data_IF_929809298834
#
_entry.id   IF_929809298834
#
_cell.length_a   1.000
_cell.length_b   1.000
_cell.length_c   1.000
_cell.angle_alpha   90.00
_cell.angle_beta   90.00
_cell.angle_gamma   90.00
#
_symmetry.space_group_name_H-M   'P 1'
#
loop_
_entity.id
_entity.type
_entity.pdbx_description
1 polymer ?
#
# COMPACT_ATOMS: atom_id res chain seq x y z
N UNK A 1 21.51 -0.81 -17.51
CA UNK A 1 20.98 -0.76 -16.25
C UNK A 1 20.92 -2.58 -15.58
N UNK A 2 20.72 -2.66 -14.27
CA UNK A 2 20.27 -4.21 -13.83
C UNK A 2 19.18 -4.43 -13.83
N UNK A 3 18.96 -5.88 -13.76
CA UNK A 3 17.30 -6.10 -14.05
C UNK A 3 17.29 -6.64 -12.50
N UNK A 4 15.52 -5.68 -11.73
CA UNK A 4 15.72 -6.17 -10.62
C UNK A 4 14.55 -6.90 -10.76
N UNK A 5 14.45 -7.85 -10.07
CA UNK A 5 13.24 -9.14 -10.15
C UNK A 5 12.45 -8.99 -8.73
N UNK A 6 11.20 -9.36 -8.44
CA UNK A 6 10.19 -9.76 -7.44
C UNK A 6 10.97 -11.16 -6.92
N UNK A 7 10.70 -11.71 -5.57
CA UNK A 7 11.28 -13.18 -5.29
C UNK A 7 10.28 -13.47 -4.15
N UNK A 8 9.90 -12.62 -3.44
CA UNK A 8 8.91 -12.60 -2.76
C UNK A 8 7.96 -11.82 -2.49
N UNK A 9 6.51 -12.01 -1.89
CA UNK A 9 5.57 -11.19 -1.90
C UNK A 9 4.74 -11.48 -0.15
N UNK A 10 4.72 -10.66 0.35
CA UNK A 10 3.34 -10.79 1.82
C UNK A 10 2.91 -9.70 1.94
N UNK A 11 1.57 -10.02 2.78
CA UNK A 11 0.29 -8.58 2.93
C UNK A 11 -0.45 -9.31 3.90
N UNK A 12 -1.37 -8.40 4.61
CA UNK A 12 -2.34 -8.47 5.86
C UNK A 12 -2.96 -7.40 5.50
N UNK A 13 -4.43 -7.63 5.44
CA UNK A 13 -5.39 -6.77 5.19
C UNK A 13 -6.60 -7.28 6.07
N UNK A 14 -7.86 -6.22 5.61
CA UNK A 14 -9.10 -6.57 6.54
C UNK A 14 -9.61 -8.01 5.97
N UNK A 15 -9.00 -8.28 4.52
CA UNK A 15 -9.65 -9.82 4.32
C UNK A 15 -8.94 -11.06 3.97
N UNK A 16 -7.95 -10.76 5.43
CA UNK A 16 -6.68 -11.66 5.51
C UNK A 16 -5.54 -11.65 6.05
N UNK A 17 -4.43 -12.81 6.69
CA UNK A 17 -3.29 -12.14 7.20
C UNK A 17 -2.27 -12.71 6.29
N UNK A 18 -2.47 -13.20 4.91
CA UNK A 18 -1.86 -13.39 4.29
C UNK A 18 -1.88 -13.09 2.54
N UNK A 19 -0.66 -13.49 1.89
CA UNK A 19 -1.58 -13.29 0.43
C UNK A 19 -2.48 -14.14 -0.20
N UNK A 20 -2.96 -15.34 0.25
CA UNK A 20 -3.99 -15.71 0.42
C UNK A 20 -5.44 -14.88 0.32
N UNK A 21 -5.43 -14.11 1.03
CA UNK A 21 -6.61 -12.64 0.89
C UNK A 21 -6.71 -12.41 -0.58
N UNK A 22 -5.51 -12.27 -1.18
CA UNK A 22 -6.11 -12.02 -2.95
C UNK A 22 -7.45 -12.57 -3.60
N UNK A 23 -7.74 -13.98 -3.09
CA UNK A 23 -8.80 -14.79 -3.19
C UNK A 23 -10.12 -14.11 -2.67
N UNK A 24 -10.15 -13.80 -1.47
CA UNK A 24 -11.36 -12.76 -0.84
C UNK A 24 -11.47 -11.82 -2.05
N UNK A 25 -10.29 -10.77 -1.86
CA UNK A 25 -10.12 -9.56 -3.09
C UNK A 25 -10.77 -10.36 -4.56
N UNK A 26 -10.32 -11.01 -5.10
CA UNK A 26 -11.10 -11.40 -6.67
C UNK A 26 -12.10 -11.53 -6.53
N UNK A 27 -12.61 -12.20 -5.26
CA UNK A 27 -14.11 -13.20 -4.94
C UNK A 27 -15.47 -11.26 -4.66
N UNK A 28 -14.43 -10.02 -4.74
CA UNK A 28 -15.70 -8.97 -4.81
C UNK A 28 -15.93 -9.06 -2.97
N UNK A 29 -15.29 -9.80 -2.12
CA UNK A 29 -15.74 -9.47 -0.36
C UNK A 29 -15.06 -8.35 -0.12
N UNK A 30 -15.70 -7.35 0.53
CA UNK A 30 -15.58 -6.53 1.69
C UNK A 30 -14.94 -6.54 3.31
N UNK A 31 -14.11 -5.95 3.41
CA UNK A 31 -13.82 -6.50 5.01
C UNK A 31 -14.06 -4.91 5.82
N UNK A 32 -14.69 -3.70 5.29
CA UNK A 32 -15.45 -2.83 5.98
C UNK A 32 -15.91 -3.47 7.00
N UNK A 33 -16.51 -2.96 7.83
CA UNK A 33 -17.14 -3.40 9.52
C UNK A 33 -16.86 -1.92 10.42
N UNK A 34 -18.36 -2.03 11.28
CA UNK A 34 -18.02 -1.06 12.46
C UNK A 34 -17.04 -1.02 13.00
N UNK A 35 -16.28 -0.18 13.41
CA UNK A 35 -14.97 -0.18 14.54
C UNK A 35 -14.88 -0.30 15.80
N UNK A 36 -13.73 -1.22 15.96
CA UNK A 36 -13.86 -2.02 17.16
C UNK A 36 -12.36 -1.90 17.74
N UNK A 37 -11.66 -0.83 17.30
CA UNK A 37 -9.85 -0.91 17.68
C UNK A 37 -10.54 0.47 18.57
N UNK A 38 -11.32 1.25 18.67
CA UNK A 38 -11.04 2.58 19.66
C UNK A 38 -12.65 3.07 19.96
N UNK A 39 -12.84 3.86 20.72
CA UNK A 39 -14.04 4.35 20.60
C UNK A 39 -14.92 5.38 19.70
N UNK A 40 -15.84 5.37 18.96
CA UNK A 40 -16.20 6.36 18.35
C UNK A 40 -17.31 7.38 18.12
N UNK A 41 -17.16 7.70 19.68
CA UNK A 41 -18.43 8.61 20.41
C UNK A 41 -17.74 10.01 19.79
N UNK A 42 -18.91 10.71 19.07
CA UNK A 42 -18.39 11.97 18.39
C UNK A 42 -18.25 12.10 17.42
N UNK A 43 -17.59 10.31 17.04
CA UNK A 43 -16.92 10.49 15.00
C UNK A 43 -17.85 10.91 13.89
N UNK A 44 -17.66 11.27 12.76
CA UNK A 44 -18.51 11.32 11.99
C UNK A 44 -18.96 9.79 10.86
N UNK A 45 -17.42 9.24 11.32
CA UNK A 45 -17.45 7.97 10.57
C UNK A 45 -16.74 6.87 11.77
N UNK A 46 -17.83 5.67 11.74
CA UNK A 46 -17.83 5.04 12.48
C UNK A 46 -17.25 3.78 11.82
N UNK A 47 -16.88 3.28 10.85
CA UNK A 47 -16.64 2.06 10.33
C UNK A 47 -15.21 2.79 9.36
N UNK A 48 -14.73 1.02 9.24
CA UNK A 48 -13.06 1.15 8.70
C UNK A 48 -12.99 0.01 8.46
N UNK A 49 -11.70 -0.42 7.75
CA UNK A 49 -11.19 -1.92 7.42
C UNK A 49 -10.29 -2.07 8.44
N UNK A 50 -10.53 -2.89 9.19
CA UNK A 50 -9.90 -3.55 10.35
C UNK A 50 -9.31 -4.59 10.10
N UNK A 51 -8.10 -5.16 10.40
CA UNK A 51 -7.26 -6.53 10.53
C UNK A 51 -7.68 -7.18 11.81
N UNK A 52 -8.70 -8.04 11.52
CA UNK A 52 -9.39 -8.64 12.37
C UNK A 52 -8.50 -10.14 12.83
N UNK A 53 -8.37 -10.41 14.15
CA UNK A 53 -8.18 -11.80 14.62
C UNK A 53 -6.62 -11.95 14.44
N UNK A 54 -6.18 -10.57 14.07
CA UNK A 54 -4.28 -10.36 14.36
C UNK A 54 -3.63 -10.90 15.68
N UNK A 55 -2.97 -12.08 15.91
CA UNK A 55 -2.54 -12.18 17.22
C UNK A 55 -1.38 -11.66 16.48
N UNK A 56 -0.14 -10.49 17.23
CA UNK A 56 1.13 -10.48 17.10
C UNK A 56 2.08 -11.33 17.74
N UNK A 57 1.50 -12.50 18.52
CA UNK A 57 2.91 -13.41 19.19
C UNK A 57 3.06 -14.21 17.82
N UNK A 58 2.23 -14.59 16.83
CA UNK A 58 2.59 -15.41 15.51
C UNK A 58 4.05 -14.90 14.77
N UNK A 59 4.64 -13.43 15.12
CA UNK A 59 5.57 -12.99 14.44
C UNK A 59 6.50 -12.29 15.89
N UNK A 60 6.19 -11.45 16.96
CA UNK A 60 6.52 -11.11 17.89
C UNK A 60 6.81 -11.68 19.31
N UNK A 61 7.57 -11.98 19.78
CA UNK A 61 7.41 -12.27 21.53
C UNK A 61 6.89 -11.45 22.25
N UNK A 62 5.85 -12.37 22.98
CA UNK A 62 5.37 -11.54 23.56
C UNK A 62 5.73 -10.33 24.64
N UNK A 63 7.31 -10.80 25.13
CA UNK A 63 7.43 -9.44 25.63
C UNK A 63 7.52 -8.16 24.95
N UNK A 64 8.20 -8.44 23.64
CA UNK A 64 8.56 -7.16 22.76
C UNK A 64 7.08 -6.62 22.25
N UNK A 65 6.22 -7.18 21.99
CA UNK A 65 4.98 -6.61 21.73
C UNK A 65 4.71 -5.30 21.93
N UNK A 66 4.75 -4.93 23.82
CA UNK A 66 4.47 -3.00 24.20
C UNK A 66 5.65 -2.26 23.79
N UNK A 67 6.83 -2.74 23.38
CA UNK A 67 7.69 -2.04 22.36
C UNK A 67 7.64 -1.44 21.16
N UNK A 68 6.23 -1.54 20.41
CA UNK A 68 6.16 -1.39 19.12
C UNK A 68 4.78 -1.22 18.85
N UNK A 69 3.80 0.00 18.28
CA UNK A 69 2.97 0.39 18.23
C UNK A 69 2.46 -0.97 16.96
N UNK A 70 1.34 -1.02 16.85
CA UNK A 70 0.52 -2.15 16.04
C UNK A 70 0.78 -1.94 14.54
N UNK A 71 1.29 -0.92 14.06
CA UNK A 71 1.70 -0.39 11.96
C UNK A 71 3.07 -1.97 12.35
N UNK A 72 3.85 -1.30 13.43
CA UNK A 72 5.23 -2.11 13.43
C UNK A 72 4.86 -3.68 13.13
N UNK A 73 4.25 -4.05 14.24
CA UNK A 73 3.78 -5.44 14.10
C UNK A 73 3.12 -6.08 12.88
N UNK A 74 2.08 -5.37 12.16
CA UNK A 74 1.97 -5.34 10.95
C UNK A 74 2.71 -5.79 10.27
N UNK A 75 3.48 -4.92 9.78
CA UNK A 75 4.66 -4.83 8.81
C UNK A 75 5.74 -5.68 9.18
N UNK A 76 6.00 -6.34 10.18
CA UNK A 76 6.86 -7.22 10.67
C UNK A 76 6.05 -8.77 10.27
N UNK A 77 4.91 -9.05 9.99
CA UNK A 77 3.95 -10.11 9.63
C UNK A 77 4.29 -10.08 8.07
N UNK A 78 3.95 -8.75 7.59
CA UNK A 78 4.23 -8.87 6.00
C UNK A 78 5.77 -9.34 5.58
N UNK A 79 6.78 -8.77 6.17
CA UNK A 79 7.83 -8.88 5.90
C UNK A 79 8.43 -10.31 6.28
N UNK A 80 7.95 -11.08 7.29
CA UNK A 80 7.91 -12.38 7.66
C UNK A 80 7.39 -13.04 6.27
N UNK A 81 6.41 -13.07 5.87
CA UNK A 81 5.86 -13.42 4.60
C UNK A 81 6.09 -13.57 3.54
N UNK A 82 6.82 -12.44 3.16
CA UNK A 82 7.51 -11.89 2.01
C UNK A 82 9.30 -12.60 2.02
N UNK A 83 9.67 -12.97 3.34
CA UNK A 83 11.00 -13.31 3.29
C UNK A 83 10.73 -14.94 3.24
N UNK A 84 9.71 -15.44 3.68
CA UNK A 84 9.69 -17.06 3.57
C UNK A 84 9.43 -17.42 2.50
N UNK A 85 8.72 -16.14 1.68
CA UNK A 85 7.73 -16.69 0.45
C UNK A 85 9.36 -16.79 -0.56
N UNK A 86 10.40 -15.77 -0.33
CA UNK A 86 11.07 -15.65 -0.84
C UNK A 86 12.66 -16.73 -0.96
N UNK A 87 12.07 -17.76 0.33
CA UNK A 87 12.87 -18.57 0.27
C UNK A 87 14.13 -18.19 0.98
N UNK A 88 14.17 -16.70 1.93
CA UNK A 88 15.23 -16.52 2.46
C UNK A 88 15.94 -17.26 3.97
N UNK A 89 14.95 -18.52 3.82
CA UNK A 89 15.89 -18.88 5.31
C UNK A 89 17.05 -19.72 5.18
N UNK A 90 18.14 -19.55 5.90
CA UNK A 90 19.56 -20.26 5.32
C UNK A 90 19.96 -19.21 4.54
N UNK A 91 19.94 -18.26 3.52
CA UNK A 91 20.14 -17.73 3.15
C UNK A 91 21.25 -16.01 3.59
N UNK A 92 22.22 -16.30 3.35
CA UNK A 92 23.27 -14.98 4.23
C UNK A 92 22.61 -13.58 3.37
N UNK A 93 21.69 -12.96 4.16
CA UNK A 93 20.82 -11.96 3.95
C UNK A 93 21.87 -10.68 4.70
N UNK A 94 22.92 -10.39 5.32
CA UNK A 94 23.55 -9.43 5.74
C UNK A 94 23.23 -8.34 5.16
N UNK A 95 23.77 -8.73 4.01
CA UNK A 95 24.20 -7.50 2.55
C UNK A 95 22.66 -6.83 2.09
N UNK A 96 21.64 -7.54 2.56
CA UNK A 96 20.55 -7.02 1.97
C UNK A 96 20.15 -5.77 2.68
N UNK A 97 19.36 -4.75 2.56
CA UNK A 97 19.08 -3.48 3.13
C UNK A 97 17.18 -3.42 2.58
N UNK A 98 16.59 -2.37 4.14
CA UNK A 98 15.37 -2.09 4.16
C UNK A 98 14.90 -1.24 3.51
N UNK A 99 13.38 -0.66 2.78
CA UNK A 99 12.73 0.24 2.71
C UNK A 99 11.70 0.17 3.95
N UNK A 100 11.48 1.19 4.69
CA UNK A 100 9.89 0.86 5.36
C UNK A 100 9.09 2.31 4.89
N UNK A 101 7.33 2.09 4.64
CA UNK A 101 7.27 3.44 4.78
C UNK A 101 5.65 2.87 5.50
N UNK A 102 5.52 3.89 6.16
CA UNK A 102 4.13 4.71 6.83
C UNK A 102 3.62 5.89 6.24
N UNK A 103 2.48 7.03 6.79
CA UNK A 103 2.34 8.23 6.43
C UNK A 103 2.36 8.36 7.50
N UNK A 104 1.47 7.91 8.59
CA UNK A 104 1.23 8.67 10.29
C UNK A 104 2.07 7.45 11.02
N UNK A 105 2.50 6.64 11.05
CA UNK A 105 3.32 5.81 12.03
C UNK A 105 2.39 5.64 13.36
N UNK A 106 2.84 5.46 14.00
CA UNK A 106 2.39 5.20 15.66
C UNK A 106 1.82 6.03 15.98
N UNK A 107 0.49 6.23 15.51
CA UNK A 107 -0.12 7.43 16.47
C UNK A 107 -1.08 7.03 17.54
N UNK A 108 -1.45 6.03 17.51
CA UNK A 108 -2.69 5.13 18.73
C UNK A 108 -1.52 5.43 19.80
N UNK A 109 -0.11 4.71 19.82
CA UNK A 109 0.55 5.06 20.74
C UNK A 109 1.32 5.96 21.40
N UNK A 110 1.28 7.37 20.22
CA UNK A 110 1.03 8.10 20.69
C UNK A 110 0.00 9.06 21.50
N UNK A 111 -1.49 8.72 21.08
CA UNK A 111 -2.52 8.69 21.66
C UNK A 111 -2.34 8.42 23.33
N UNK A 112 -2.08 7.46 22.99
CA UNK A 112 -2.36 7.03 24.50
C UNK A 112 -1.15 7.32 25.31
N UNK A 113 -0.10 8.00 25.02
CA UNK A 113 0.55 8.68 26.11
C UNK A 113 0.27 10.02 26.40
N UNK A 114 -0.56 10.38 24.99
CA UNK A 114 -0.94 12.27 25.58
C UNK A 114 -2.20 11.83 26.75
N UNK A 115 -2.87 11.32 26.68
CA UNK A 115 -3.68 10.33 27.51
C UNK A 115 -3.47 10.52 29.00
N UNK A 116 -2.75 9.71 29.22
CA UNK A 116 -1.57 9.39 30.25
C UNK A 116 -1.18 10.89 30.83
N UNK A 117 -0.43 11.52 30.37
CA UNK A 117 0.20 13.43 30.91
C UNK A 117 -1.09 13.83 31.08
N UNK A 118 -2.72 14.03 30.55
CA UNK A 118 -3.38 14.42 30.62
C UNK A 118 -3.94 14.00 32.27
N UNK A 119 -3.63 12.55 32.55
CA UNK A 119 -4.37 12.45 33.83
C UNK A 119 -3.06 12.23 34.76
N UNK A 120 -2.25 13.48 34.54
CA UNK A 120 -1.19 13.78 35.64
C UNK A 120 -0.02 12.36 35.48
N UNK A 121 0.14 11.36 34.92
CA UNK A 121 0.61 10.11 34.81
C UNK A 121 2.11 10.03 33.88
N UNK A 122 2.31 11.14 34.22
CA UNK A 122 3.71 11.01 33.20
C UNK A 122 4.85 10.40 33.63
N UNK A 123 4.64 10.35 34.76
CA UNK A 123 5.65 9.02 35.30
C UNK A 123 5.89 7.85 35.03
N UNK A 124 4.58 7.41 34.32
CA UNK A 124 4.47 5.80 33.75
C UNK A 124 3.90 6.13 32.48
N UNK A 125 4.86 6.98 31.47
CA UNK A 125 5.14 6.81 30.07
C UNK A 125 6.68 6.06 30.20
N UNK A 126 5.96 4.77 28.82
CA UNK A 126 6.90 3.78 28.70
C UNK A 126 8.31 4.52 28.27
N UNK A 127 9.14 3.78 28.55
CA UNK A 127 10.77 4.19 28.15
C UNK A 127 11.30 3.74 26.52
N UNK A 128 9.91 3.26 26.42
CA UNK A 128 10.08 2.85 24.75
C UNK A 128 9.19 3.42 23.78
N UNK A 129 8.46 4.63 24.05
CA UNK A 129 7.51 5.36 23.80
C UNK A 129 7.96 5.97 22.01
N UNK A 130 9.16 6.36 22.34
CA UNK A 130 9.62 7.02 21.11
C UNK A 130 9.86 5.91 19.89
N UNK A 131 11.19 4.80 20.46
CA UNK A 131 11.40 3.87 19.09
C UNK A 131 10.15 3.11 19.11
N UNK A 132 8.65 3.11 19.96
CA UNK A 132 7.25 2.37 19.57
C UNK A 132 6.79 3.26 19.00
N UNK A 133 6.54 4.76 18.03
CA UNK A 133 6.16 5.44 17.07
C UNK A 133 6.29 5.83 16.10
N UNK A 134 7.95 6.16 16.12
CA UNK A 134 8.84 7.22 15.02
C UNK A 134 8.61 6.11 13.38
N UNK A 135 8.49 6.59 12.73
CA UNK A 135 8.25 5.91 11.21
C UNK A 135 9.50 5.19 10.90
N UNK A 136 10.70 5.37 11.33
CA UNK A 136 12.14 4.76 10.89
C UNK A 136 12.03 3.25 11.77
N UNK A 137 11.44 3.29 12.17
CA UNK A 137 11.18 2.26 13.52
C UNK A 137 10.27 0.97 12.83
N UNK A 138 9.61 0.85 11.73
CA UNK A 138 9.19 -0.50 10.82
C UNK A 138 10.98 -0.32 10.35
N UNK A 139 11.51 -0.36 10.06
CA UNK A 139 12.47 -0.68 9.02
C UNK A 139 13.68 -1.12 9.91
N UNK A 140 14.01 -0.60 10.59
CA UNK A 140 14.92 -0.96 11.93
C UNK A 140 14.16 -2.52 12.36
N UNK A 141 13.16 -2.79 12.81
CA UNK A 141 12.75 -3.78 13.41
C UNK A 141 13.14 -5.15 12.51
N UNK A 142 12.47 -4.87 11.03
CA UNK A 142 12.98 -6.02 10.13
C UNK A 142 14.29 -6.20 10.10
N UNK A 143 14.96 -5.03 9.59
CA UNK A 143 16.41 -5.24 9.97
C UNK A 143 17.00 -6.19 11.10
N UNK A 144 17.04 -5.43 12.10
CA UNK A 144 17.16 -6.62 13.58
C UNK A 144 16.07 -7.92 13.39
N UNK A 145 15.74 -8.39 12.55
CA UNK A 145 15.05 -9.48 12.49
C UNK A 145 15.75 -10.48 11.83
N UNK A 146 16.23 -9.98 10.76
CA UNK A 146 16.47 -11.12 9.48
C UNK A 146 18.33 -10.75 9.44
N UNK A 147 18.53 -9.61 10.37
CA UNK A 147 20.14 -9.54 10.41
C UNK A 147 20.50 -9.18 9.31
N UNK A 148 19.87 -8.07 8.67
CA UNK A 148 20.25 -7.36 7.02
C UNK A 148 21.11 -5.99 7.84
N UNK A 149 21.92 -5.70 7.38
CA UNK A 149 22.96 -4.62 7.91
C UNK A 149 23.53 -3.72 6.51
N UNK A 150 22.37 -3.67 5.38
CA UNK A 150 22.72 -2.67 4.13
C UNK A 150 21.89 -1.44 4.33
N UNK A 151 21.52 -1.14 3.48
CA UNK A 151 20.94 0.32 3.34
C UNK A 151 19.49 0.00 4.31
N UNK A 152 19.34 0.90 5.13
CA UNK A 152 17.97 1.17 6.05
C UNK A 152 17.31 2.49 6.03
N UNK A 153 16.29 2.68 5.14
CA UNK A 153 15.29 3.87 5.26
C UNK A 153 14.05 4.08 5.05
N UNK A 154 13.27 4.86 5.29
CA UNK A 154 12.02 4.59 5.60
C UNK A 154 11.23 6.00 4.49
N UNK A 155 10.32 5.71 3.88
CA UNK A 155 9.58 6.51 2.96
C UNK A 155 8.39 6.93 3.92
N UNK A 156 8.21 8.05 3.86
CA UNK A 156 6.67 9.16 4.69
C UNK A 156 6.54 9.97 3.95
N UNK A 157 5.67 9.54 2.81
CA UNK A 157 5.16 10.59 1.19
C UNK A 157 3.52 10.11 1.64
N UNK A 158 2.71 10.18 2.74
CA UNK A 158 1.51 10.25 2.74
C UNK A 158 1.40 8.42 2.21
N UNK A 159 0.03 8.93 1.23
CA UNK A 159 -0.75 7.77 0.20
C UNK A 159 0.17 6.92 -0.95
N UNK A 160 1.47 7.82 -1.22
CA UNK A 160 2.62 7.58 -2.15
C UNK A 160 3.73 6.66 -1.12
N UNK A 161 3.48 6.55 0.21
CA UNK A 161 4.87 6.15 0.71
C UNK A 161 5.29 4.78 0.23
N UNK A 162 4.52 3.73 0.29
CA UNK A 162 5.37 2.20 -0.36
C UNK A 162 5.38 1.72 -1.36
N UNK A 163 4.55 2.91 -2.45
CA UNK A 163 5.07 2.57 -3.98
C UNK A 163 6.71 3.79 -3.92
N UNK A 164 7.03 4.55 -3.73
CA UNK A 164 8.10 5.68 -2.90
C UNK A 164 9.37 4.74 -2.21
N UNK A 165 9.12 3.66 -1.75
CA UNK A 165 9.73 2.97 -1.51
C UNK A 165 9.83 1.96 -1.92
N UNK A 166 9.24 0.83 -2.73
CA UNK A 166 9.77 0.08 -4.13
C UNK A 166 10.81 1.30 -4.48
N UNK A 167 10.63 2.54 -5.22
CA UNK A 167 11.46 2.97 -6.06
C UNK A 167 12.37 3.40 -5.61
N UNK A 168 12.36 3.72 -4.18
CA UNK A 168 14.33 3.68 -3.48
C UNK A 168 14.86 2.67 -3.23
N UNK A 169 14.39 1.65 -3.07
CA UNK A 169 15.00 0.37 -3.22
C UNK A 169 15.06 -0.42 -4.81
N UNK A 170 14.78 -0.10 -5.65
CA UNK A 170 15.12 -0.13 -7.37
C UNK A 170 16.50 0.51 -7.50
N UNK A 171 16.20 2.06 -6.55
CA UNK A 171 17.67 2.88 -6.86
C UNK A 171 18.89 2.48 -6.24
N UNK A 172 18.07 2.17 -5.35
CA UNK A 172 19.41 1.16 -4.33
C UNK A 172 20.11 0.11 -5.27
N UNK A 173 18.99 -0.77 -5.49
CA UNK A 173 19.99 -1.80 -6.04
C UNK A 173 20.16 -1.27 -7.68
N UNK A 174 19.95 -0.68 -8.20
CA UNK A 174 20.37 -0.11 -9.57
C UNK A 174 22.08 0.37 -9.06
N UNK A 175 22.67 1.20 -8.09
CA UNK A 175 23.49 2.04 -8.09
C UNK A 175 24.51 0.91 -7.22
N UNK A 176 24.33 -0.07 -6.96
CA UNK A 176 24.79 -1.89 -6.55
C UNK A 176 25.23 -1.75 -5.22
N UNK A 177 24.30 -0.54 -3.88
CA UNK A 177 24.71 -0.62 -2.51
C UNK A 177 24.42 -2.23 -1.70
N UNK A 178 23.43 -2.73 -2.41
CA UNK A 178 23.12 -4.12 -2.60
C UNK A 178 22.69 -5.08 -3.00
N UNK A 179 22.50 -6.47 -3.10
CA UNK A 179 22.28 -7.56 -4.45
C UNK A 179 20.70 -7.54 -3.98
N UNK A 180 19.60 -7.20 -2.39
CA UNK A 180 18.85 -7.95 -2.23
C UNK A 180 18.19 -5.97 -1.16
N UNK A 181 17.14 -6.12 -1.38
CA UNK A 181 16.19 -5.38 -0.36
C UNK A 181 14.45 -6.29 0.05
N UNK A 182 14.06 -5.96 0.92
CA UNK A 182 13.19 -6.01 1.72
C UNK A 182 12.28 -4.37 1.75
N UNK A 183 11.21 -4.34 1.04
CA UNK A 183 10.39 -2.99 0.92
C UNK A 183 9.16 -3.60 1.90
N UNK A 184 8.18 -2.97 3.06
CA UNK A 184 7.83 -2.56 3.72
C UNK A 184 6.94 -1.76 3.92
N UNK A 185 5.48 -1.41 3.53
CA UNK A 185 4.91 -0.53 3.87
C UNK A 185 3.56 -0.72 4.86
N UNK A 186 3.66 -0.20 6.06
CA UNK A 186 2.46 -0.81 6.89
C UNK A 186 1.78 0.78 7.85
N UNK A 187 0.69 0.35 8.00
CA UNK A 187 -0.28 1.38 8.55
C UNK A 187 -1.26 1.01 9.53
N UNK A 188 -1.25 1.53 10.91
CA UNK A 188 -2.39 1.52 11.53
C UNK A 188 -3.24 2.51 12.09
N UNK A 189 -3.88 3.38 11.64
CA UNK A 189 -4.28 4.78 11.80
C UNK A 189 -5.67 4.67 12.18
N UNK A 190 -6.01 3.77 12.66
CA UNK A 190 -7.68 3.67 13.10
C UNK A 190 -7.36 3.88 14.70
N UNK A 191 -7.79 5.03 14.65
CA UNK A 191 -7.70 5.19 16.47
C UNK A 191 -8.44 7.14 16.51
N UNK A 192 -8.65 7.64 17.67
CA UNK A 192 -10.14 8.66 17.56
C UNK A 192 -9.76 9.83 16.90
N UNK A 193 -8.24 10.42 17.60
CA UNK A 193 -7.59 11.60 16.95
C UNK A 193 -7.84 11.72 15.07
N UNK A 194 -6.88 10.36 14.91
CA UNK A 194 -7.13 10.25 13.03
C UNK A 194 -8.13 10.04 12.54
N UNK A 195 -9.35 9.66 12.86
CA UNK A 195 -10.58 9.69 12.52
C UNK A 195 -11.39 10.89 12.58
N UNK A 196 -11.31 11.35 13.32
CA UNK A 196 -11.93 12.67 13.72
C UNK A 196 -11.10 14.11 13.06
N UNK A 197 -9.60 13.71 12.39
CA UNK A 197 -8.88 14.79 11.75
C UNK A 197 -9.02 14.59 10.33
N UNK A 198 -9.34 13.35 9.64
CA UNK A 198 -9.75 12.69 8.01
C UNK A 198 -10.85 13.17 8.13
N UNK A 199 -12.28 13.09 9.20
CA UNK A 199 -13.68 13.63 9.09
C UNK A 199 -13.67 14.60 9.15
N UNK A 200 -12.88 15.76 9.85
CA UNK A 200 -12.95 17.36 9.88
C UNK A 200 -12.23 18.22 8.48
N UNK A 201 -11.36 17.03 8.02
CA UNK A 201 -11.12 17.38 6.31
C UNK A 201 -12.12 17.15 5.25
N UNK A 202 -13.62 16.63 6.12
CA UNK A 202 -14.67 15.64 4.96
C UNK A 202 -13.80 14.68 3.96
N UNK A 203 -12.58 14.07 4.20
CA UNK A 203 -11.91 12.76 3.53
C UNK A 203 -12.84 11.65 3.51
N UNK A 204 -13.27 11.51 4.52
CA UNK A 204 -13.85 10.21 5.15
C UNK A 204 -15.53 10.18 4.56
N UNK A 205 -15.86 8.72 4.13
CA UNK A 205 -17.02 8.51 4.03
C UNK A 205 -18.13 8.93 4.95
N UNK A 206 -18.95 9.06 5.26
CA UNK A 206 -20.20 9.54 6.27
C UNK A 206 -21.04 8.25 6.26
N UNK A 207 -21.26 7.46 5.35
CA UNK A 207 -22.09 6.14 5.20
C UNK A 207 -22.46 4.98 6.38
N UNK A 208 -22.46 5.50 7.46
CA UNK A 208 -22.59 5.11 8.50
C UNK A 208 -23.89 3.84 8.64
N UNK A 209 -25.15 4.45 7.95
CA UNK A 209 -26.03 3.38 7.70
C UNK A 209 -25.57 2.06 6.63
N UNK A 210 -24.48 2.17 5.83
CA UNK A 210 -24.54 1.21 4.76
C UNK A 210 -22.94 0.97 4.46
N UNK A 211 -21.91 0.37 5.74
CA UNK A 211 -20.90 0.66 5.75
C UNK A 211 -19.74 0.11 4.40
N UNK A 212 -20.75 -1.20 4.14
CA UNK A 212 -20.56 -1.99 2.94
C UNK A 212 -20.27 -1.29 1.66
N UNK A 213 -20.85 -0.21 1.42
CA UNK A 213 -21.25 0.29 0.14
C UNK A 213 -20.60 1.46 0.42
N UNK A 214 -19.59 2.04 1.44
CA UNK A 214 -19.30 3.16 1.49
C UNK A 214 -17.93 3.28 0.55
N UNK A 215 -17.29 2.95 0.24
CA UNK A 215 -16.14 2.72 -0.32
C UNK A 215 -16.26 2.60 -1.93
N UNK A 216 -16.48 3.51 -2.97
CA UNK A 216 -16.99 2.95 -4.26
C UNK A 216 -15.55 3.63 -5.00
N UNK A 217 -14.92 3.31 -5.11
CA UNK A 217 -14.09 3.87 -6.38
C UNK A 217 -14.84 4.21 -7.87
N UNK A 218 -14.51 5.33 -8.49
CA UNK A 218 -14.94 5.72 -9.63
C UNK A 218 -16.30 5.79 -9.72
N UNK A 219 -17.27 5.46 -9.00
CA UNK A 219 -18.88 5.42 -8.76
C UNK A 219 -19.66 7.11 -8.68
N UNK A 220 -20.37 7.35 -9.45
CA UNK A 220 -21.24 9.09 -9.18
C UNK A 220 -21.43 9.05 -7.62
N UNK A 221 -21.76 8.29 -6.89
CA UNK A 221 -22.23 8.38 -5.63
C UNK A 221 -20.91 8.12 -4.46
N UNK A 222 -19.91 8.33 -5.27
CA UNK A 222 -18.67 8.23 -3.59
C UNK A 222 -18.83 9.64 -2.82
N UNK A 223 -18.47 9.70 -1.71
CA UNK A 223 -18.40 10.60 -0.85
C UNK A 223 -17.07 10.92 0.07
N UNK A 224 -16.36 9.88 -0.22
CA UNK A 224 -14.66 9.91 0.46
C UNK A 224 -14.62 8.40 0.46
N UNK A 225 -13.42 8.22 1.29
CA UNK A 225 -12.49 7.04 1.41
C UNK A 225 -12.93 6.48 2.98
N UNK A 226 -12.68 5.14 2.99
CA UNK A 226 -12.62 4.58 3.97
C UNK A 226 -11.25 3.56 4.66
N UNK A 227 -11.36 4.56 5.94
CA UNK A 227 -9.89 3.87 6.96
C UNK A 227 -9.87 2.57 6.74
N UNK A 228 -8.34 2.38 6.14
CA UNK A 228 -7.97 0.84 6.16
C UNK A 228 -6.65 0.82 7.29
N UNK A 229 -6.26 -0.14 7.84
CA UNK A 229 -5.30 -0.62 8.82
C UNK A 229 -4.91 -2.09 7.58
N UNK A 230 -3.28 -2.15 7.58
CA UNK A 230 -2.56 -3.53 6.90
C UNK A 230 -0.91 -3.35 6.85
N UNK A 231 -0.40 -3.99 6.26
CA UNK A 231 0.65 -4.09 5.89
C UNK A 231 0.93 -5.04 4.23
N UNK A 232 2.04 -5.01 3.35
CA UNK A 232 2.54 -5.24 1.99
C UNK A 232 3.65 -5.05 2.02
N UNK A 233 4.34 -6.56 1.95
CA UNK A 233 6.11 -6.54 1.84
C UNK A 233 6.55 -6.80 0.83
N UNK A 234 7.37 -6.97 0.10
CA UNK A 234 8.35 -7.83 -1.42
C UNK A 234 9.54 -7.46 -0.95
N UNK A 235 10.30 -8.59 -1.75
CA UNK A 235 11.63 -8.80 -1.95
C UNK A 235 12.03 -8.59 -2.90
N UNK A 236 12.64 -7.41 -3.21
CA UNK A 236 13.79 -7.36 -4.22
C UNK A 236 14.78 -7.43 -5.07
N UNK A 237 14.97 -7.97 -5.74
CA UNK A 237 16.34 -8.91 -6.03
C UNK A 237 17.06 -8.32 -7.39
N UNK A 238 18.32 -8.64 -7.10
CA UNK A 238 19.46 -7.98 -8.32
C UNK A 238 18.81 -9.22 -9.66
N UNK A 239 18.57 -9.78 -10.89
CA UNK A 239 18.59 -10.97 -11.15
C UNK A 239 19.50 -11.72 -11.01
N UNK A 240 20.83 -11.31 -11.11
CA UNK A 240 21.89 -11.90 -11.11
C UNK A 240 22.21 -12.73 -9.20
N UNK A 241 21.76 -11.62 -8.29
CA UNK A 241 21.63 -12.53 -7.04
C UNK A 241 20.47 -13.59 -6.91
N UNK A 242 19.34 -13.54 -7.60
CA UNK A 242 18.16 -13.83 -7.57
C UNK A 242 17.96 -15.90 -8.23
N UNK A 243 19.41 -15.61 -9.74
CA UNK A 243 19.40 -16.55 -10.32
C UNK A 243 20.40 -17.50 -9.89
N UNK A 244 21.53 -16.60 -9.11
CA UNK A 244 22.49 -17.60 -8.62
C UNK A 244 22.23 -18.50 -7.14
N UNK A 245 21.21 -18.10 -6.79
CA UNK A 245 20.65 -19.07 -5.72
C UNK A 245 19.32 -19.79 -6.03
N UNK A 246 18.93 -19.88 -7.25
CA UNK A 246 17.95 -20.59 -7.61
C UNK A 246 16.44 -19.63 -7.45
N UNK A 247 16.10 -18.86 -6.78
CA UNK A 247 15.22 -18.35 -6.78
C UNK A 247 13.55 -18.16 -7.86
N UNK A 248 12.66 -18.33 -6.76
CA UNK A 248 11.56 -18.30 -8.08
C UNK A 248 10.76 -17.00 -7.98
N UNK A 249 10.92 -16.16 -9.38
CA UNK A 249 10.58 -15.04 -9.56
C UNK A 249 9.29 -14.93 -10.10
N UNK A 250 8.73 -13.99 -9.40
CA UNK A 250 7.20 -13.71 -9.43
C UNK A 250 7.06 -12.56 -10.81
N UNK A 251 7.59 -11.66 -10.65
CA UNK A 251 7.87 -10.37 -11.66
C UNK A 251 9.22 -9.67 -11.67
N UNK A 252 9.59 -8.67 -12.95
CA UNK A 252 10.44 -7.78 -12.90
C UNK A 252 9.94 -6.62 -12.56
N UNK A 253 10.57 -5.20 -11.82
CA UNK A 253 10.07 -3.86 -11.84
C UNK A 253 11.17 -3.27 -13.06
N UNK A 254 10.19 -2.99 -13.92
CA UNK A 254 10.81 -2.61 -15.29
C UNK A 254 10.69 -1.27 -15.54
N UNK A 255 9.77 -0.55 -14.23
CA UNK A 255 10.04 0.80 -14.70
C UNK A 255 8.91 1.71 -13.34
N UNK A 256 9.11 3.05 -12.71
CA UNK A 256 8.81 3.41 -12.27
C UNK A 256 8.97 5.35 -12.88
N UNK A 257 7.96 5.85 -12.22
CA UNK A 257 7.45 7.48 -12.09
C UNK A 257 7.46 8.42 -11.05
N UNK A 258 7.76 9.45 -10.81
CA UNK A 258 7.22 10.09 -9.57
C UNK A 258 7.20 11.62 -9.85
N UNK A 259 6.37 12.01 -9.39
CA UNK A 259 6.42 13.95 -9.69
C UNK A 259 5.97 14.37 -8.30
N UNK A 260 5.43 15.57 -8.58
CA UNK A 260 4.99 16.63 -7.27
C UNK A 260 4.00 17.38 -8.63
N UNK A 261 2.93 17.60 -7.69
CA UNK A 261 1.99 18.32 -8.36
C UNK A 261 2.11 20.32 -8.62
N UNK A 262 2.67 20.36 -6.74
CA UNK A 262 3.31 22.06 -6.92
C UNK A 262 1.98 22.63 -6.96
N UNK A 263 0.64 22.41 -6.27
CA UNK A 263 -0.54 23.12 -6.34
C UNK A 263 -1.45 23.42 -5.13
N UNK A 264 -1.79 22.36 -3.99
CA UNK A 264 -2.41 22.06 -3.37
C UNK A 264 -2.25 21.19 -2.15
N UNK A 265 -2.06 21.18 -0.78
CA UNK A 265 -1.36 20.23 0.24
C UNK A 265 -2.64 18.79 0.35
N UNK A 266 -3.82 19.17 -0.27
CA UNK A 266 -4.38 17.82 0.29
C UNK A 266 -5.32 17.67 -1.34
N UNK A 267 -5.52 18.64 -2.11
CA UNK A 267 -6.22 18.44 -3.54
C UNK A 267 -5.16 18.11 -4.59
N UNK A 268 -5.46 17.46 -5.25
CA UNK A 268 -4.81 16.87 -6.24
C UNK A 268 -4.99 18.14 -7.62
N UNK A 269 -4.29 18.49 -8.09
CA UNK A 269 -3.87 19.27 -9.69
C UNK A 269 -5.01 18.85 -10.71
N UNK A 270 -6.24 19.56 -11.10
CA UNK A 270 -6.68 19.50 -11.88
C UNK A 270 -6.11 19.00 -13.60
N UNK A 271 -7.17 18.00 -13.76
CA UNK A 271 -7.09 16.93 -14.73
C UNK A 271 -5.89 16.12 -14.61
N UNK A 272 -5.18 15.67 -13.19
CA UNK A 272 -4.39 14.77 -12.53
C UNK A 272 -2.57 15.05 -13.61
N UNK A 273 -2.54 16.42 -13.82
CA UNK A 273 -1.73 16.78 -14.45
C UNK A 273 -0.21 15.78 -13.82
N UNK A 274 0.35 15.89 -11.77
CA UNK A 274 1.02 15.49 -11.68
C UNK A 274 0.80 14.18 -11.69
N UNK A 275 -0.58 13.48 -11.73
CA UNK A 275 -0.68 11.60 -11.97
C UNK A 275 -0.06 11.41 -13.23
N UNK A 276 -0.51 12.06 -13.89
CA UNK A 276 0.08 12.16 -15.78
C UNK A 276 1.38 12.04 -15.78
N UNK A 277 2.55 12.38 -15.39
CA UNK A 277 3.94 12.80 -15.05
C UNK A 277 4.58 11.43 -14.69
N UNK A 278 3.79 10.82 -13.47
CA UNK A 278 4.15 9.91 -13.03
C UNK A 278 3.94 8.56 -13.80
N UNK A 279 2.87 8.66 -14.17
CA UNK A 279 2.75 7.13 -14.73
C UNK A 279 3.16 7.50 -16.38
N UNK A 280 3.31 8.05 -17.25
CA UNK A 280 4.05 8.29 -18.59
C UNK A 280 5.69 7.98 -18.23
N UNK A 281 6.04 8.53 -16.95
CA UNK A 281 7.79 8.38 -16.71
C UNK A 281 8.01 7.17 -16.62
N UNK A 282 6.67 6.09 -16.08
CA UNK A 282 6.90 4.90 -15.28
C UNK A 282 7.01 3.91 -16.50
N UNK A 283 5.63 4.43 -17.51
CA UNK A 283 5.52 3.36 -18.83
C UNK A 283 6.66 3.86 -19.78
N UNK A 284 7.40 4.81 -20.11
CA UNK A 284 8.42 5.16 -20.93
C UNK A 284 9.50 4.28 -20.05
N UNK A 285 9.93 4.65 -19.03
CA UNK A 285 10.84 3.78 -18.03
C UNK A 285 11.05 2.03 -18.76
N UNK A 286 9.63 2.10 -18.89
CA UNK A 286 9.80 -0.06 -19.05
C UNK A 286 9.61 0.00 -20.33
N UNK A 287 9.83 0.85 -21.27
CA UNK A 287 10.06 0.37 -22.41
C UNK A 287 8.89 0.75 -23.42
N UNK A 288 7.70 1.74 -22.24
CA UNK A 288 6.53 1.32 -23.39
C UNK A 288 5.43 -0.04 -23.36
N UNK A 289 5.61 -1.10 -22.33
CA UNK A 289 4.78 -2.31 -22.41
C UNK A 289 3.31 -1.98 -23.07
N UNK A 290 2.59 -3.08 -23.41
CA UNK A 290 1.17 -2.92 -23.42
C UNK A 290 1.26 -3.42 -21.67
N UNK A 291 0.10 -2.36 -21.19
CA UNK A 291 -0.40 -2.23 -19.66
C UNK A 291 -1.63 -3.06 -19.96
N UNK A 292 -1.89 -4.63 -19.56
CA UNK A 292 -2.74 -5.23 -19.44
C UNK A 292 -3.98 -4.63 -17.95
N UNK A 293 -3.37 -4.28 -17.63
CA UNK A 293 -4.16 -4.11 -15.84
C UNK A 293 -3.46 -3.09 -14.97
N UNK A 294 -4.64 -1.65 -14.79
CA UNK A 294 -3.87 -0.93 -13.93
C UNK A 294 -4.37 -0.83 -12.45
N UNK A 295 -3.79 -1.32 -11.06
CA UNK A 295 -4.10 -0.87 -9.71
C UNK A 295 -4.29 0.24 -9.64
N UNK A 296 -5.11 0.84 -9.84
CA UNK A 296 -5.68 2.67 -9.22
C UNK A 296 -5.70 3.17 -7.75
N UNK A 297 -4.67 4.31 -8.02
CA UNK A 297 -5.24 4.80 -6.83
C UNK A 297 -6.47 5.16 -5.50
N UNK A 298 -7.63 5.17 -6.63
CA UNK A 298 -8.79 5.17 -6.58
C UNK A 298 -9.28 5.13 -5.34
N UNK A 299 -9.49 6.01 -4.61
CA UNK A 299 -9.84 6.20 -3.37
C UNK A 299 -11.26 6.47 -2.62
N UNK A 300 -11.95 7.00 -3.68
CA UNK A 300 -13.65 6.86 -3.53
C UNK A 300 -13.70 8.64 -3.48
N UNK A 301 -12.86 9.16 -3.58
CA UNK A 301 -13.32 10.33 -3.13
C UNK A 301 -13.70 11.48 -4.36
N UNK A 302 -14.40 12.01 -4.86
CA UNK A 302 -14.60 13.24 -5.99
C UNK A 302 -14.18 13.33 -6.82
N UNK A 303 -12.71 14.11 -6.24
CA UNK A 303 -11.78 14.79 -7.43
C UNK A 303 -10.68 13.95 -7.73
N UNK A 304 -9.86 13.02 -6.53
CA UNK A 304 -9.04 12.17 -7.06
C UNK A 304 -9.57 11.22 -7.73
N UNK A 305 -10.56 10.77 -7.87
CA UNK A 305 -10.99 9.72 -8.88
C UNK A 305 -11.61 10.02 -10.59
N UNK A 306 -11.90 11.32 -10.02
CA UNK A 306 -12.45 12.09 -11.67
C UNK A 306 -10.80 12.83 -12.42
N UNK A 307 -9.64 12.97 -11.49
CA UNK A 307 -8.72 13.58 -12.16
C UNK A 307 -7.63 12.21 -12.54
N UNK A 308 -7.77 11.28 -11.62
CA UNK A 308 -7.54 10.38 -11.83
C UNK A 308 -7.10 9.27 -13.49
N UNK A 309 -8.95 9.35 -12.59
CA UNK A 309 -9.36 8.87 -14.64
C UNK A 309 -8.92 9.71 -15.77
N UNK A 310 -9.06 10.81 -15.70
CA UNK A 310 -8.45 11.53 -16.86
C UNK A 310 -7.15 11.63 -16.74
N UNK A 311 -6.36 11.66 -15.84
CA UNK A 311 -4.95 11.08 -15.93
C UNK A 311 -4.50 9.84 -16.97
N UNK A 312 -5.24 8.69 -16.47
CA UNK A 312 -4.96 7.38 -17.25
C UNK A 312 -5.62 7.13 -18.57
N UNK A 313 -6.64 7.54 -18.74
CA UNK A 313 -7.35 7.97 -19.99
C UNK A 313 -5.97 8.61 -21.07
N UNK A 314 -5.45 9.45 -20.74
CA UNK A 314 -4.86 10.60 -21.50
C UNK A 314 -3.38 9.93 -21.59
N UNK A 315 -3.02 8.61 -21.03
CA UNK A 315 -1.81 8.21 -20.74
C UNK A 315 -2.18 6.81 -21.84
N UNK A 316 -2.98 5.98 -21.88
CA UNK A 316 -3.71 4.54 -22.08
C UNK A 316 -4.74 4.63 -22.82
N UNK A 317 -5.58 5.44 -23.12
CA UNK A 317 -6.82 5.21 -23.88
C UNK A 317 -7.65 4.24 -22.67
N UNK A 318 -8.34 3.71 -23.04
CA UNK A 318 -9.47 2.39 -22.89
C UNK A 318 -8.89 1.47 -23.05
N UNK A 319 -7.65 1.26 -23.09
CA UNK A 319 -6.89 -0.20 -23.27
C UNK A 319 -6.93 -1.28 -22.02
N UNK A 320 -6.17 -0.62 -20.68
CA UNK A 320 -6.00 -1.62 -19.87
C UNK A 320 -7.57 -1.51 -18.97
N UNK A 321 -7.22 -2.76 -18.35
CA UNK A 321 -8.09 -2.77 -17.59
C UNK A 321 -7.91 -2.16 -16.34
N UNK A 322 -8.80 -1.11 -15.60
CA UNK A 322 -8.16 -0.34 -14.47
C UNK A 322 -9.40 -0.87 -13.79
N UNK A 323 -8.86 -1.33 -11.61
CA UNK A 323 -9.52 -1.34 -10.92
C UNK A 323 -9.24 -0.78 -9.50
N UNK A 324 -9.61 -0.91 -8.60
CA UNK A 324 -8.96 -0.15 -7.24
C UNK A 324 -9.66 -1.25 -6.19
N UNK A 325 -8.57 -1.82 -5.56
CA UNK A 325 -8.81 -2.89 -4.41
C UNK A 325 -9.16 -1.85 -2.54
N UNK A 326 -9.33 -0.55 -2.84
CA UNK A 326 -9.77 0.09 -1.81
C UNK A 326 -11.69 0.05 -1.36
N UNK A 327 -11.81 -0.31 -2.02
CA UNK A 327 -13.40 -0.41 -2.41
C UNK A 327 -13.76 -1.77 -0.85
N UNK A 328 -12.38 -2.84 -0.97
CA UNK A 328 -12.62 -4.08 -0.03
C UNK A 328 -11.75 -4.09 0.98
N UNK A 329 -10.65 -3.03 0.84
CA UNK A 329 -10.03 -3.10 1.86
C UNK A 329 -9.48 -1.85 2.81
N UNK A 330 -10.26 -1.04 2.29
CA UNK A 330 -9.88 0.14 2.94
C UNK A 330 -8.56 1.07 2.37
N UNK A 331 -8.96 2.64 2.32
CA UNK A 331 -7.51 3.07 2.05
C UNK A 331 -6.70 2.74 3.41
N UNK A 332 -5.14 1.97 3.13
CA UNK A 332 -4.09 1.98 4.08
C UNK A 332 -3.30 2.82 4.06
N UNK A 333 -3.54 4.03 3.35
CA UNK A 333 -2.69 4.97 3.42
C UNK A 333 -0.89 4.86 3.31
N UNK A 334 -0.40 4.86 3.93
CA UNK A 334 1.21 4.62 3.23
C UNK A 334 1.89 3.16 3.13
N UNK A 335 0.63 2.16 3.67
CA UNK A 335 0.82 0.72 3.42
C UNK A 335 -0.02 0.62 2.09
N UNK A 336 -0.66 1.67 1.56
CA UNK A 336 -1.35 1.04 0.13
C UNK A 336 -0.38 0.96 -0.91
N UNK A 337 0.20 1.29 -1.52
CA UNK A 337 1.61 0.96 -2.47
C UNK A 337 2.05 -0.45 -1.95
N UNK A 338 2.40 -0.75 -1.00
CA UNK A 338 3.12 -1.82 -1.06
C UNK A 338 2.27 -2.97 -1.12
N UNK A 339 0.95 -2.89 -0.83
CA UNK A 339 -0.40 -3.37 -0.90
C UNK A 339 -0.84 -3.98 -2.11
N UNK A 340 -0.69 -3.06 -2.73
CA UNK A 340 -1.78 -2.98 -3.63
C UNK A 340 -0.41 -3.25 -5.40
N UNK A 341 0.83 -3.14 -4.71
CA UNK A 341 2.16 -3.75 -5.72
C UNK A 341 1.85 -5.39 -5.86
N UNK A 342 1.75 -5.98 -4.55
CA UNK A 342 1.59 -7.55 -4.15
C UNK A 342 0.12 -8.14 -4.95
N UNK A 343 -0.92 -7.34 -4.82
CA UNK A 343 -2.14 -7.67 -5.78
C UNK A 343 -1.73 -7.20 -6.97
N UNK A 344 -1.11 -6.32 -7.24
CA UNK A 344 -1.11 -6.42 -8.99
C UNK A 344 -0.06 -7.33 -9.29
N UNK A 345 0.82 -8.01 -8.69
CA UNK A 345 1.57 -9.00 -9.52
C UNK A 345 1.09 -10.40 -9.43
N UNK A 346 0.55 -10.26 -8.11
CA UNK A 346 -0.67 -11.28 -7.96
C UNK A 346 -1.73 -11.81 -9.36
N UNK A 347 -2.14 -10.82 -9.50
CA UNK A 347 -3.12 -10.34 -10.91
C UNK A 347 -2.51 -10.81 -11.90
N UNK A 348 -1.67 -10.48 -12.04
CA UNK A 348 -0.49 -10.92 -13.36
C UNK A 348 -0.39 -12.10 -13.24
N UNK A 349 0.10 -12.85 -11.91
CA UNK A 349 0.27 -14.09 -12.15
C UNK A 349 -0.92 -15.00 -12.39
N UNK A 350 -1.66 -14.69 -11.66
CA UNK A 350 -2.78 -15.35 -11.68
C UNK A 350 -4.18 -15.39 -12.79
N UNK A 351 -3.67 -14.22 -13.39
CA UNK A 351 -4.59 -13.74 -14.85
C UNK A 351 -6.04 -13.47 -14.47
N UNK A 352 -6.10 -13.03 -13.18
CA UNK A 352 -7.31 -12.79 -12.25
C UNK A 352 -7.34 -11.31 -11.30
N UNK A 353 -8.49 -10.26 -12.56
CA UNK A 353 -8.63 -8.66 -11.93
C UNK A 353 -9.39 -8.92 -10.80
N UNK A 354 -8.80 -8.30 -9.73
CA UNK A 354 -9.65 -7.70 -8.26
C UNK A 354 -10.98 -7.17 -8.89
N UNK A 355 -12.10 -6.79 -8.78
CA UNK A 355 -13.11 -5.96 -9.69
C UNK A 355 -13.37 -5.26 -8.30
N UNK A 356 -13.94 -3.86 -9.55
CA UNK A 356 -14.60 -2.88 -8.29
C UNK A 356 -15.83 -3.13 -7.40
N UNK A 357 -15.79 -3.09 -6.40
CA UNK A 357 -17.44 -3.47 -5.55
C UNK A 357 -18.03 -1.64 -5.16
N UNK A 358 -19.08 -2.29 -5.22
CA UNK A 358 -20.12 -0.81 -5.24
C UNK A 358 -20.16 0.05 -5.73
N UNK A 359 -19.35 -0.54 -7.53
CA UNK A 359 -19.42 0.40 -8.77
C UNK A 359 -21.03 0.19 -9.22
N UNK A 360 -21.37 1.17 -9.86
CA UNK A 360 -22.96 0.75 -10.28
C UNK A 360 -22.66 1.81 -11.48
N UNK A 361 -22.39 3.40 -11.82
CA UNK A 361 -21.72 4.33 -12.86
C UNK A 361 -21.00 5.87 -12.59
N UNK A 362 -20.27 5.58 -13.78
CA UNK A 362 -19.85 7.26 -13.16
C UNK A 362 -20.14 8.24 -14.02
N UNK A 363 -19.84 9.82 -13.17
CA UNK A 363 -20.64 11.10 -13.63
C UNK A 363 -20.20 11.07 -14.92
N UNK A 364 -20.98 11.59 -15.96
CA UNK A 364 -20.38 11.87 -17.31
C UNK A 364 -19.20 12.61 -17.42
N UNK A 365 -18.83 13.50 -16.43
CA UNK A 365 -17.59 14.07 -16.50
C UNK A 365 -16.18 13.48 -16.92
N UNK A 366 -16.39 12.15 -16.18
CA UNK A 366 -15.28 11.31 -16.26
C UNK A 366 -14.72 10.36 -17.60
N UNK A 367 -13.52 10.42 -17.08
CA UNK A 367 -13.03 9.92 -18.67
C UNK A 367 -13.28 8.15 -18.77
N UNK A 368 -13.62 8.14 -20.02
CA UNK A 368 -14.32 6.41 -20.07
C UNK A 368 -13.18 5.52 -20.00
N UNK A 369 -12.08 4.74 -19.05
CA UNK A 369 -11.26 3.89 -18.48
C UNK A 369 -12.57 2.96 -18.66
N UNK A 370 -11.67 1.28 -18.81
CA UNK A 370 -12.08 0.17 -18.75
C UNK A 370 -12.24 -0.14 -17.37
N UNK A 371 -13.00 -0.06 -16.33
CA UNK A 371 -13.13 -0.47 -15.18
C UNK A 371 -13.58 -2.00 -14.94
N UNK A 372 -13.08 -2.70 -14.15
CA UNK A 372 -12.77 -3.93 -13.80
C UNK A 372 -14.56 -4.01 -12.93
N UNK A 373 -15.83 -4.09 -13.31
CA UNK A 373 -16.71 -4.09 -12.51
C UNK A 373 -17.19 -5.76 -12.17
N UNK A 374 -16.40 -6.75 -12.68
CA UNK A 374 -16.73 -8.08 -12.56
C UNK A 374 -15.27 -8.58 -12.01
N UNK A 375 -15.15 -9.94 -11.69
CA UNK A 375 -14.27 -10.66 -11.24
C UNK A 375 -13.78 -11.28 -12.81
N UNK A 376 -12.73 -10.56 -13.59
CA UNK A 376 -12.25 -10.65 -14.62
C UNK A 376 -11.12 -11.85 -14.85
N UNK A 377 -11.05 -12.67 -15.13
CA UNK A 377 -10.14 -13.52 -15.85
C UNK A 377 -9.64 -12.84 -17.01
N UNK A 378 -8.31 -12.88 -17.00
CA UNK A 378 -7.33 -12.25 -18.37
C UNK A 378 -6.19 -12.92 -18.80
N UNK A 379 -6.20 -13.58 -19.63
CA UNK A 379 -5.14 -14.28 -20.37
C UNK A 379 -3.57 -13.64 -20.96
N UNK A 380 -4.50 -12.56 -21.36
CA UNK A 380 -3.00 -11.36 -21.67
C UNK A 380 -2.24 -10.37 -21.19
N UNK A 381 -2.13 -10.54 -19.78
CA UNK A 381 -1.95 -9.81 -18.61
C UNK A 381 -0.19 -9.89 -18.58
N UNK A 382 0.63 -9.21 -19.34
CA UNK A 382 2.00 -8.91 -19.69
C UNK A 382 2.68 -8.35 -18.50
N UNK A 383 2.11 -7.12 -18.59
CA UNK A 383 2.45 -5.95 -17.98
C UNK A 383 1.43 -5.36 -16.98
N UNK A 384 1.86 -4.99 -15.66
CA UNK A 384 0.72 -4.18 -14.80
C UNK A 384 1.19 -2.65 -14.08
N UNK A 385 0.92 -2.28 -14.04
CA UNK A 385 1.14 -0.46 -13.29
C UNK A 385 0.07 -0.73 -12.34
N UNK A 386 0.96 0.18 -11.21
CA UNK A 386 0.17 0.18 -9.51
C UNK A 386 0.90 1.66 -9.73
N UNK A 387 -0.71 2.85 -8.97
CA UNK A 387 0.22 3.96 -8.77
C UNK A 387 -0.88 4.32 -7.33
N UNK A 388 -0.07 5.30 -6.83
CA UNK A 388 -0.46 5.70 -5.60
C UNK A 388 -0.53 7.27 -5.67
N UNK A 389 -1.17 8.47 -5.17
CA UNK A 389 -1.29 9.70 -5.30
C UNK A 389 -1.79 10.67 -3.50
N UNK A 390 -0.35 11.23 -3.12
CA UNK A 390 -0.79 11.24 -1.81
C UNK A 390 -0.83 12.82 -1.53
N UNK A 391 -0.95 13.03 -0.37
CA UNK A 391 -1.03 14.45 0.18
C UNK A 391 0.08 14.87 0.11
N UNK A 392 0.30 16.80 -0.31
CA UNK A 392 1.40 17.16 -0.48
C UNK A 392 1.28 17.32 -1.70
N UNK A 393 0.73 16.52 -2.85
CA UNK A 393 0.75 16.59 -4.05
C UNK A 393 2.11 15.66 -4.71
N UNK A 394 2.04 14.20 -3.61
CA UNK A 394 3.49 13.21 -4.16
C UNK A 394 2.68 12.49 -4.94
N UNK A 395 3.22 12.18 -6.28
CA UNK A 395 2.57 11.00 -7.32
C UNK A 395 3.81 10.06 -7.12
N UNK A 396 3.75 8.84 -7.38
CA UNK A 396 4.44 7.59 -7.47
C UNK A 396 3.28 6.97 -8.26
N UNK A 397 4.14 5.77 -9.54
CA UNK A 397 3.93 4.69 -10.27
C UNK A 397 5.04 3.92 -10.64
N UNK A 398 4.63 2.74 -10.30
CA UNK A 398 5.62 1.28 -10.91
C UNK A 398 4.94 0.47 -11.59
N UNK A 399 5.94 -0.19 -13.07
CA UNK A 399 5.63 -1.02 -13.54
C UNK A 399 5.80 -2.37 -13.45
N UNK A 400 5.16 -3.49 -13.34
CA UNK A 400 5.50 -4.93 -13.04
C UNK A 400 5.43 -5.63 -14.08
N UNK A 401 6.74 -6.54 -14.62
CA UNK A 401 5.61 -7.17 -15.99
C UNK A 401 6.26 -8.72 -15.97
N UNK A 402 6.15 -9.30 -16.48
CA UNK A 402 6.26 -11.00 -16.17
C UNK A 402 7.69 -11.52 -16.73
N UNK A 403 8.03 -12.21 -15.81
CA UNK A 403 9.56 -12.38 -16.04
C UNK A 403 9.43 -12.88 -17.11
N UNK A 404 10.80 -13.25 -17.77
CA UNK A 404 11.17 -14.09 -18.86
C UNK A 404 12.63 -14.08 -19.22
N UNK A 405 13.01 -14.98 -19.09
CA UNK A 405 14.82 -15.41 -19.14
C UNK A 405 15.28 -14.04 -20.22
#
# INVERSE_FOLDING_TARGET
MKRIVVTGVGMINALGHDKSSFDAITEGRCGIAPITLCPTEGLGTTFAAEVKGFDPETVVKKKEIKKMDRFIQLGLHAAQEAYDDAGLDGIDCSGFGVVGANGIAGISTYEAAVERKCDGAMRHISPFLIPSYISNMLGGHVSLRFGMTGPNLTTTTACAAGTHAIIEAYKTLQFGQCEGMIVVGSEAPISPVCMAGFGAMNALSTRNDDPLRASRPFDSERDGFVMGEGAGALVLETLEHAQKRGAAIYAELTGFGESADAYHITTPHEKGRGAKKALNAAWKMAGEPQIGYINAHGTSTRYNDLYEAAAIFECFGDAPFVSSTKGQIGHTLGAAGAIEAVISILAMQRAILPPLVNYRESEPEMAPIKLVSERTVSSGIGAVLSCNFGFGGTNAAVVFEKFSL
#
